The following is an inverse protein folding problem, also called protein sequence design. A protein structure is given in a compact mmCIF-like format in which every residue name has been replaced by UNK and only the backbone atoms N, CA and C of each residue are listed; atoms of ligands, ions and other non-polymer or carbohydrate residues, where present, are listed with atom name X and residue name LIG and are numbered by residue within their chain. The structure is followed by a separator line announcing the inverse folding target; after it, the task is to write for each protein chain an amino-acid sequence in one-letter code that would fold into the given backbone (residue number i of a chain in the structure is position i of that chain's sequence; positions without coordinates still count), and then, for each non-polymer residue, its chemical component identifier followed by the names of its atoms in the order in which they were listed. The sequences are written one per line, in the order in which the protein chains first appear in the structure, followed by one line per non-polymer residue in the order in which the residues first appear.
data_IF_459047401140
#
_entry.id   IF_459047401140
#
_cell.length_a   1.000
_cell.length_b   1.000
_cell.length_c   1.000
_cell.angle_alpha   90.00
_cell.angle_beta   90.00
_cell.angle_gamma   90.00
#
_symmetry.space_group_name_H-M   'P 1'
#
loop_
_entity.id
_entity.type
_entity.pdbx_description
1 polymer ?
#
# COMPACT_ATOMS: atom_id res chain seq x y z
N UNK A 1 5.04 -3.22 16.50
CA UNK A 1 5.62 -3.85 15.29
C UNK A 1 4.45 -4.96 14.80
N UNK A 2 3.79 -4.62 13.69
CA UNK A 2 2.36 -5.54 13.21
C UNK A 2 3.37 -7.12 13.24
N UNK A 3 3.07 -8.11 13.58
CA UNK A 3 3.88 -9.62 13.76
C UNK A 3 2.82 -10.54 12.35
N UNK A 4 3.72 -10.27 11.28
CA UNK A 4 3.00 -11.02 9.86
C UNK A 4 4.11 -12.60 10.10
N UNK A 5 2.95 -13.12 9.23
CA UNK A 5 3.54 -14.78 9.17
C UNK A 5 4.23 -14.43 7.83
N UNK A 6 5.63 -15.04 7.96
CA UNK A 6 6.05 -14.80 6.44
C UNK A 6 6.78 -16.07 6.10
N UNK A 7 6.95 -17.42 6.82
CA UNK A 7 6.82 -18.72 7.21
C UNK A 7 5.96 -19.75 7.24
N UNK A 8 5.69 -20.44 6.15
CA UNK A 8 4.42 -21.11 6.74
C UNK A 8 4.24 -22.71 4.96
N UNK A 9 4.05 -23.34 5.47
CA UNK A 9 3.47 -24.36 4.46
C UNK A 9 2.56 -24.27 3.84
N UNK A 10 2.68 -23.80 2.24
CA UNK A 10 1.57 -23.47 1.34
C UNK A 10 0.67 -24.68 1.28
N UNK A 11 1.20 -26.04 1.13
CA UNK A 11 0.10 -27.28 1.27
C UNK A 11 -0.98 -27.52 2.28
N UNK A 12 -0.50 -26.82 3.30
CA UNK A 12 -1.48 -27.16 4.84
C UNK A 12 -2.15 -25.50 5.77
N UNK A 13 -1.51 -24.26 5.06
CA UNK A 13 -2.17 -23.16 5.28
C UNK A 13 -2.93 -22.40 4.06
N UNK A 14 -3.86 -21.69 3.94
CA UNK A 14 -4.11 -20.76 3.32
C UNK A 14 -4.43 -19.26 3.77
N UNK A 15 -4.27 -18.54 2.41
CA UNK A 15 -4.50 -16.68 2.86
C UNK A 15 -5.83 -16.74 2.97
N UNK A 16 -6.32 -15.77 4.05
CA UNK A 16 -7.98 -15.19 4.22
C UNK A 16 -8.28 -14.96 2.69
N UNK A 17 -10.19 -14.57 2.76
CA UNK A 17 -10.39 -14.01 1.39
C UNK A 17 -10.26 -12.42 1.40
N UNK A 18 -9.89 -11.68 1.68
CA UNK A 18 -9.30 -10.38 1.94
C UNK A 18 -8.49 -9.44 0.80
N UNK A 19 -8.93 -8.75 -0.11
CA UNK A 19 -8.42 -8.23 -0.99
C UNK A 19 -6.78 -7.55 -0.85
N UNK A 20 -7.05 -6.91 0.34
CA UNK A 20 -6.08 -5.98 0.72
C UNK A 20 -5.71 -6.69 2.72
N UNK A 21 -4.03 -6.26 2.47
CA UNK A 21 -3.54 -7.19 3.91
C UNK A 21 -4.49 -8.42 3.83
N UNK A 22 -3.92 -9.35 3.32
CA UNK A 22 -4.07 -11.17 3.36
C UNK A 22 -3.21 -11.78 4.40
N UNK A 23 -3.53 -12.40 5.45
CA UNK A 23 -2.75 -12.98 6.00
C UNK A 23 -2.87 -14.64 6.11
N UNK A 24 -2.34 -15.26 6.50
CA UNK A 24 -2.08 -17.02 6.79
C UNK A 24 -3.02 -17.08 7.79
N UNK A 25 -3.84 -18.26 7.17
CA UNK A 25 -5.29 -18.41 8.35
C UNK A 25 -4.15 -20.15 9.08
N UNK A 26 -4.13 -19.95 10.69
CA UNK A 26 -3.38 -20.54 10.88
C UNK A 26 -4.06 -21.98 11.71
N UNK A 27 -5.05 -22.29 11.25
CA UNK A 27 -5.92 -23.33 12.19
C UNK A 27 -5.52 -24.38 12.86
N UNK A 28 -4.61 -24.08 13.97
CA UNK A 28 -4.50 -24.95 15.36
C UNK A 28 -2.69 -24.62 15.06
N UNK A 29 -1.54 -24.44 14.13
CA UNK A 29 -0.79 -24.68 14.37
C UNK A 29 0.05 -23.85 15.14
N UNK A 30 0.91 -23.91 15.78
CA UNK A 30 2.23 -23.08 16.22
C UNK A 30 2.75 -21.85 15.89
N UNK A 31 2.63 -21.24 16.19
CA UNK A 31 3.24 -20.04 15.44
C UNK A 31 4.53 -19.35 16.46
N UNK A 32 5.45 -19.32 15.99
CA UNK A 32 6.63 -19.37 16.54
C UNK A 32 7.48 -17.70 15.76
N UNK A 33 7.68 -16.70 17.31
CA UNK A 33 8.84 -15.98 16.91
C UNK A 33 9.88 -16.13 16.33
N UNK A 34 10.44 -15.36 14.99
CA UNK A 34 12.05 -15.89 14.80
C UNK A 34 12.88 -14.80 15.95
N UNK A 35 13.77 -15.41 16.10
CA UNK A 35 15.12 -14.74 17.30
C UNK A 35 15.61 -13.59 16.68
N UNK A 36 16.12 -13.82 14.76
CA UNK A 36 16.66 -12.98 14.21
C UNK A 36 15.89 -12.13 13.10
N UNK A 37 16.15 -10.59 13.21
CA UNK A 37 15.59 -9.69 12.30
C UNK A 37 15.94 -9.91 10.84
N UNK A 38 14.57 -9.76 9.72
CA UNK A 38 15.49 -10.11 8.04
C UNK A 38 15.15 -8.57 7.61
N UNK A 39 15.90 -8.14 6.90
CA UNK A 39 15.85 -7.23 6.00
C UNK A 39 14.81 -7.42 4.75
N UNK A 40 14.09 -7.12 4.99
CA UNK A 40 12.10 -6.59 3.59
C UNK A 40 12.60 -6.28 2.97
N UNK A 41 12.80 -6.30 1.83
CA UNK A 41 12.93 -5.35 1.11
C UNK A 41 11.51 -5.31 -0.13
N UNK A 42 10.82 -4.63 0.07
CA UNK A 42 9.34 -4.42 -0.68
C UNK A 42 9.41 -4.55 -1.95
N UNK A 43 10.29 -4.04 -2.48
CA UNK A 43 10.98 -3.83 -4.01
C UNK A 43 12.10 -4.03 -4.46
N UNK A 44 12.43 -4.84 -5.61
CA UNK A 44 13.83 -5.57 -5.96
C UNK A 44 14.13 -4.52 -6.89
N UNK A 45 13.53 -3.77 -7.99
CA UNK A 45 13.61 -2.72 -8.27
C UNK A 45 12.66 -1.75 -8.91
N UNK A 46 12.54 -0.42 -9.54
CA UNK A 46 11.70 0.72 -9.75
C UNK A 46 10.76 0.34 -10.24
N UNK A 47 10.31 -0.71 -11.56
CA UNK A 47 9.57 -1.25 -12.15
C UNK A 47 8.79 -2.12 -11.28
N UNK A 48 9.24 -2.86 -10.30
CA UNK A 48 8.85 -3.93 -9.24
C UNK A 48 7.37 -3.00 -8.48
N UNK A 49 8.58 -1.46 -7.93
CA UNK A 49 7.78 -0.44 -7.16
C UNK A 49 6.50 0.18 -8.04
N UNK A 50 6.64 0.52 -9.22
CA UNK A 50 5.72 0.91 -10.15
C UNK A 50 4.51 0.09 -10.26
N UNK A 51 4.64 -1.33 -10.85
CA UNK A 51 3.27 -1.85 -10.88
C UNK A 51 2.94 -2.73 -9.18
N UNK A 52 3.76 -2.59 -8.63
CA UNK A 52 2.85 -2.38 -7.32
C UNK A 52 1.83 -1.34 -6.93
N UNK A 53 2.75 -0.29 -7.13
CA UNK A 53 2.38 1.31 -6.52
C UNK A 53 0.69 1.03 -7.70
N UNK A 54 0.84 0.85 -8.97
CA UNK A 54 -0.51 0.46 -9.86
C UNK A 54 -1.38 -0.34 -9.29
N UNK A 55 -1.03 -1.38 -8.77
CA UNK A 55 -1.87 -2.62 -8.48
C UNK A 55 -2.26 -2.12 -6.89
N UNK A 56 -2.00 -1.98 -6.08
CA UNK A 56 -2.29 -1.60 -4.64
C UNK A 56 -3.26 -0.50 -4.72
N UNK A 57 -2.90 0.56 -5.27
CA UNK A 57 -4.11 1.71 -5.63
C UNK A 57 -4.98 1.72 -6.32
N UNK A 58 -5.49 0.53 -7.25
CA UNK A 58 -6.32 0.36 -7.96
C UNK A 58 -7.54 -0.57 -6.93
N UNK A 59 -6.50 -1.60 -6.63
CA UNK A 59 -7.43 -2.22 -5.27
C UNK A 59 -8.23 -1.22 -4.06
N UNK A 60 -7.34 -0.73 -4.18
CA UNK A 60 -7.89 0.62 -3.06
C UNK A 60 -8.83 1.17 -3.57
N UNK A 61 -8.72 1.52 -4.77
CA UNK A 61 -9.63 2.68 -5.45
C UNK A 61 -10.97 1.69 -5.26
N UNK A 62 -10.88 0.39 -5.99
CA UNK A 62 -11.84 -0.45 -5.81
C UNK A 62 -12.90 -0.91 -4.66
N UNK A 63 -12.44 -0.86 -3.62
CA UNK A 63 -12.95 -1.12 -2.15
C UNK A 63 -13.38 0.23 -1.62
N UNK A 64 -13.29 1.45 -2.33
CA UNK A 64 -13.98 2.86 -1.77
C UNK A 64 -14.65 3.81 -2.65
N UNK A 65 -14.67 2.85 -3.85
CA UNK A 65 -15.75 3.25 -4.52
C UNK A 65 -17.15 3.58 -4.04
N UNK A 66 -18.08 4.94 -3.87
CA UNK A 66 -19.20 4.93 -3.47
C UNK A 66 -19.30 4.83 -1.98
N UNK A 67 -18.19 4.46 -1.37
CA UNK A 67 -17.99 4.98 -0.12
C UNK A 67 -16.90 6.08 0.35
N UNK A 68 -16.10 6.55 -0.20
CA UNK A 68 -15.49 7.89 -0.36
C UNK A 68 -15.22 8.88 -1.48
N UNK A 69 -15.62 9.75 -1.49
CA UNK A 69 -15.19 10.88 -2.19
C UNK A 69 -14.48 11.50 -1.75
N UNK A 70 -13.33 11.91 -3.16
CA UNK A 70 -12.09 12.57 -3.63
C UNK A 70 -12.32 13.46 -4.97
N UNK A 71 -11.07 14.32 -4.77
CA UNK A 71 -10.51 14.90 -5.96
C UNK A 71 -9.31 15.07 -6.30
N UNK A 72 -8.83 15.67 -7.67
CA UNK A 72 -7.44 16.09 -7.80
C UNK A 72 -7.04 17.02 -7.06
N UNK A 73 -7.63 17.67 -6.60
CA UNK A 73 -7.18 18.60 -5.54
C UNK A 73 -6.67 18.31 -4.43
N UNK A 74 -7.60 17.28 -4.00
CA UNK A 74 -7.18 16.40 -2.45
C UNK A 74 -6.22 15.55 -2.81
N UNK A 75 -6.18 14.62 -4.01
CA UNK A 75 -5.06 13.90 -4.25
C UNK A 75 -3.71 14.30 -4.26
N UNK A 76 -3.69 15.72 -5.45
CA UNK A 76 -2.39 16.27 -4.89
C UNK A 76 -2.03 16.48 -3.59
N UNK A 77 -2.94 17.01 -2.98
CA UNK A 77 -2.49 17.71 -1.26
C UNK A 77 -1.99 16.68 -0.73
N UNK A 78 -2.73 15.41 -0.53
CA UNK A 78 -2.81 14.42 0.47
C UNK A 78 -0.95 14.10 -0.38
N UNK A 79 -1.04 13.92 -1.10
CA UNK A 79 0.64 13.00 -1.95
C UNK A 79 1.78 13.96 -1.39
N UNK A 80 1.32 15.28 -1.16
CA UNK A 80 2.41 16.49 -1.39
C UNK A 80 2.63 16.34 0.41
N UNK A 81 1.53 16.30 1.04
CA UNK A 81 1.67 16.02 2.63
C UNK A 81 2.46 14.51 2.49
N UNK A 82 2.03 13.97 2.27
CA UNK A 82 2.78 12.49 2.88
C UNK A 82 3.93 12.33 2.30
N UNK A 83 4.38 13.25 1.54
CA UNK A 83 6.08 13.11 1.01
C UNK A 83 6.34 14.38 2.29
N UNK A 84 6.10 15.18 2.57
CA UNK A 84 6.66 16.16 3.66
C UNK A 84 6.95 15.52 4.89
N UNK A 85 5.83 14.52 5.18
CA UNK A 85 5.47 13.75 6.29
C UNK A 85 6.41 13.04 6.47
N UNK A 86 6.29 11.91 5.28
CA UNK A 86 7.89 11.27 5.15
C UNK A 86 9.14 11.64 5.17
N UNK A 87 9.84 12.63 4.37
CA UNK A 87 10.56 13.07 4.53
C UNK A 87 11.46 14.33 5.36
N UNK A 88 10.57 15.06 5.63
CA UNK A 88 10.70 16.26 6.78
C UNK A 88 10.46 15.52 8.28
N UNK A 89 9.26 15.13 8.69
CA UNK A 89 8.39 14.93 9.93
C UNK A 89 9.54 13.38 10.39
N UNK A 90 9.43 12.73 9.32
CA UNK A 90 9.94 11.30 9.53
C UNK A 90 11.58 11.47 9.55
N UNK A 91 11.94 12.47 9.12
CA UNK A 91 13.72 12.64 8.92
C UNK A 91 14.05 11.79 7.90
N UNK A 92 13.18 11.07 6.42
CA UNK A 92 14.01 10.65 5.64
C UNK A 92 15.08 11.15 4.85
N UNK A 93 15.30 12.70 5.18
CA UNK A 93 16.81 13.03 4.43
C UNK A 93 18.01 12.99 5.09
N UNK A 94 18.07 11.98 6.44
CA UNK A 94 18.94 11.85 7.38
C UNK A 94 19.54 10.16 6.49
N UNK A 95 18.59 9.47 5.82
CA UNK A 95 18.76 8.61 4.87
C UNK A 95 19.43 8.79 3.42
N UNK A 96 19.23 10.13 3.26
CA UNK A 96 19.75 10.36 1.68
C UNK A 96 19.17 10.02 0.90
N UNK A 97 19.44 9.66 -0.38
CA UNK A 97 18.76 9.23 -1.63
C UNK A 97 18.38 8.57 -1.46
N UNK A 98 18.17 7.09 -0.32
CA UNK A 98 17.28 6.41 -0.09
C UNK A 98 15.88 6.52 0.47
N UNK A 99 15.97 7.89 1.66
CA UNK A 99 14.71 8.22 2.11
C UNK A 99 14.11 9.04 1.16
N UNK A 100 14.63 9.57 0.22
CA UNK A 100 13.86 10.68 -0.99
C UNK A 100 13.38 9.33 -1.69
N UNK A 101 13.71 8.19 -2.18
CA UNK A 101 12.91 7.32 -3.10
C UNK A 101 11.85 7.16 -1.94
N UNK A 102 12.49 6.75 -0.76
CA UNK A 102 10.97 6.18 -0.23
C UNK A 102 9.69 7.18 0.05
N UNK A 103 10.41 8.31 0.09
CA UNK A 103 9.28 9.57 0.55
C UNK A 103 8.69 10.02 -1.21
N UNK A 104 9.38 9.52 -1.95
CA UNK A 104 8.52 9.89 -3.29
C UNK A 104 7.35 8.48 -3.53
N UNK A 105 8.20 7.39 -2.81
CA UNK A 105 7.22 6.35 -2.98
C UNK A 105 5.64 6.00 -2.28
N UNK A 106 5.91 6.97 -1.18
CA UNK A 106 4.81 7.10 -0.64
C UNK A 106 3.85 7.80 -1.47
N UNK A 107 4.49 9.02 -1.48
CA UNK A 107 3.94 10.44 -2.71
C UNK A 107 2.92 9.62 -3.96
N UNK A 108 3.65 9.03 -4.78
CA UNK A 108 3.28 8.35 -5.91
C UNK A 108 1.86 7.26 -5.38
N UNK A 109 2.42 6.61 -4.90
CA UNK A 109 1.14 5.63 -4.19
C UNK A 109 -0.06 6.22 -3.45
N UNK A 110 0.09 7.80 -2.77
CA UNK A 110 -1.00 7.87 -2.32
C UNK A 110 -1.27 8.82 -3.21
N UNK A 111 -1.21 9.42 -4.58
CA UNK A 111 -1.62 10.10 -5.74
C UNK A 111 -2.44 9.53 -6.10
N UNK A 112 -1.91 8.11 -6.79
CA UNK A 112 -2.38 7.23 -7.36
C UNK A 112 -3.90 6.28 -6.82
N UNK A 113 -4.03 6.19 -5.34
CA UNK A 113 -5.29 5.71 -4.64
C UNK A 113 -6.12 6.71 -5.02
N UNK A 114 -5.81 8.28 -4.61
CA UNK A 114 -7.12 9.19 -4.73
C UNK A 114 -7.77 9.66 -6.18
N UNK A 115 -6.87 9.23 -7.24
CA UNK A 115 -7.17 9.90 -8.33
C UNK A 115 -7.77 8.70 -9.38
N UNK A 116 -7.07 7.39 -8.98
CA UNK A 116 -8.01 6.42 -9.45
C UNK A 116 -9.55 6.01 -8.64
N UNK A 117 -9.86 6.38 -7.43
CA UNK A 117 -10.51 6.77 -6.75
C UNK A 117 -11.58 7.52 -7.41
N UNK A 118 -11.36 9.17 -7.61
CA UNK A 118 -11.87 9.53 -8.09
C UNK A 118 -12.19 9.33 -9.71
N UNK A 119 -11.81 8.86 -10.32
CA UNK A 119 -12.16 8.22 -11.76
C UNK A 119 -12.92 7.43 -11.81
N UNK A 120 -13.11 6.46 -10.97
CA UNK A 120 -14.07 5.11 -10.64
C UNK A 120 -15.43 5.75 -10.02
N UNK A 121 -15.40 6.61 -9.59
CA UNK A 121 -16.58 7.22 -8.71
C UNK A 121 -17.39 7.81 -9.26
N UNK A 122 -16.49 8.84 -10.59
CA UNK A 122 -17.38 9.83 -11.78
C UNK A 122 -17.91 8.74 -12.76
N UNK A 123 -17.24 7.32 -12.87
CA UNK A 123 -17.88 6.48 -13.94
C UNK A 123 -19.01 5.82 -12.99
N UNK A 124 -18.87 5.68 -12.01
CA UNK A 124 -19.89 4.73 -11.21
C UNK A 124 -21.36 5.87 -11.20
N UNK A 125 -21.13 7.04 -11.50
CA UNK A 125 -22.10 8.24 -11.34
C UNK A 125 -22.46 7.97 -12.73
N UNK A 126 -21.66 8.32 -13.71
CA UNK A 126 -22.21 8.35 -14.89
C UNK A 126 -23.23 6.82 -15.61
N UNK A 127 -23.34 5.90 -15.08
CA UNK A 127 -23.46 4.28 -15.50
C UNK A 127 -25.06 4.74 -13.84
N UNK A 128 -24.89 5.30 -13.26
CA UNK A 128 -26.73 5.97 -12.38
C UNK A 128 -27.36 6.66 -13.18
N UNK A 129 -27.24 7.62 -13.75
CA UNK A 129 -27.42 8.29 -14.75
C UNK A 129 -27.94 7.59 -16.03
#
# INVERSE_FOLDING_TARGET
MDQIVRLYNRKITRYNDHKVHEHILTDGLAVKNLIHSFSHYPYQSISEFVIKADRYSTLFAEENIGKRYTSPTKAILDSLYSFFRTYILKRGFLDGYVGLIIAFSHMVTNFYKYIKLYEMNREQEKETL
#
